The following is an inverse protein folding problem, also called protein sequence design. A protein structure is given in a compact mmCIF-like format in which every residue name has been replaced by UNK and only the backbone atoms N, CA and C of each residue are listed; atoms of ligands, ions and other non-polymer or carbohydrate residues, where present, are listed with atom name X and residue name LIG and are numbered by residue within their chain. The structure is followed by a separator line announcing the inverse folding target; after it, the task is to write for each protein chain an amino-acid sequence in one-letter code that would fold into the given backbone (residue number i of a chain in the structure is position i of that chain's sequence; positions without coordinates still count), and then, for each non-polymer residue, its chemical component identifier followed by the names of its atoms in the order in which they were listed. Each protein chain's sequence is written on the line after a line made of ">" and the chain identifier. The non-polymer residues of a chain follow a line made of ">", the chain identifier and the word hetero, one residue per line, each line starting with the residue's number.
data_IF_294787990770
#
_entry.id   IF_294787990770
#
_cell.length_a   1.000
_cell.length_b   1.000
_cell.length_c   1.000
_cell.angle_alpha   90.00
_cell.angle_beta   90.00
_cell.angle_gamma   90.00
#
_symmetry.space_group_name_H-M   'P 1'
#
loop_
_entity.id
_entity.type
_entity.pdbx_description
1 polymer ?
#
# COMPACT_ATOMS: atom_id res chain seq x y z
N UNK A 1 -33.20 -24.75 -5.85
CA UNK A 1 -31.65 -25.80 -6.52
C UNK A 1 -32.01 -26.26 -7.84
N UNK A 2 -32.08 -25.27 -8.78
CA UNK A 2 -32.61 -25.73 -10.12
C UNK A 2 -31.48 -26.26 -11.24
N UNK A 3 -31.99 -27.81 -11.33
CA UNK A 3 -30.93 -28.49 -12.27
C UNK A 3 -30.63 -27.75 -13.57
N UNK A 4 -29.65 -27.12 -13.60
CA UNK A 4 -28.83 -26.85 -14.68
C UNK A 4 -28.32 -27.81 -15.87
N UNK A 5 -28.74 -29.27 -15.71
CA UNK A 5 -27.91 -30.30 -16.16
C UNK A 5 -28.44 -30.43 -17.56
N UNK A 6 -29.82 -29.85 -17.99
CA UNK A 6 -30.34 -29.91 -19.21
C UNK A 6 -30.30 -28.81 -20.61
N UNK A 7 -28.98 -27.72 -19.73
CA UNK A 7 -28.92 -26.64 -20.88
C UNK A 7 -27.73 -26.92 -21.84
N UNK A 8 -28.10 -27.70 -23.15
CA UNK A 8 -26.94 -27.67 -24.18
C UNK A 8 -25.63 -26.59 -23.83
N UNK A 9 -24.29 -26.89 -23.53
CA UNK A 9 -23.81 -25.62 -23.17
C UNK A 9 -23.42 -24.58 -24.10
N UNK A 10 -23.45 -24.94 -25.48
CA UNK A 10 -23.25 -24.12 -26.62
C UNK A 10 -24.83 -23.31 -27.15
N UNK A 11 -25.73 -22.96 -26.30
CA UNK A 11 -26.82 -22.80 -27.19
C UNK A 11 -27.51 -21.28 -25.40
N UNK A 12 -26.70 -21.07 -24.23
CA UNK A 12 -27.10 -20.06 -23.65
C UNK A 12 -26.57 -18.71 -23.30
N UNK A 13 -26.87 -17.85 -23.91
CA UNK A 13 -26.86 -16.36 -23.46
C UNK A 13 -26.93 -15.99 -22.10
N UNK A 14 -26.46 -15.41 -21.36
CA UNK A 14 -26.94 -14.82 -20.22
C UNK A 14 -26.59 -13.29 -19.96
N UNK A 15 -27.31 -12.65 -19.92
CA UNK A 15 -27.65 -10.93 -19.83
C UNK A 15 -27.77 -10.73 -18.66
N UNK A 16 -27.03 -9.28 -18.57
CA UNK A 16 -27.01 -9.02 -17.23
C UNK A 16 -27.78 -7.25 -17.07
N UNK A 17 -28.49 -6.91 -16.37
CA UNK A 17 -28.92 -6.13 -16.48
C UNK A 17 -28.92 -5.40 -14.76
N UNK A 18 -28.53 -4.01 -14.72
CA UNK A 18 -28.21 -3.83 -13.12
C UNK A 18 -29.03 -2.46 -13.38
N UNK A 19 -29.83 -1.63 -13.02
CA UNK A 19 -30.57 -1.04 -12.65
C UNK A 19 -30.34 0.01 -10.77
N UNK A 20 -29.85 1.03 -11.16
CA UNK A 20 -29.95 2.29 -9.94
C UNK A 20 -31.14 2.27 -9.55
N UNK A 21 -31.73 2.02 -8.39
CA UNK A 21 -32.74 2.11 -7.46
C UNK A 21 -33.20 3.68 -6.81
N UNK A 22 -33.48 4.74 -7.81
CA UNK A 22 -33.45 6.12 -7.40
C UNK A 22 -34.86 6.19 -6.56
N UNK A 23 -34.70 7.02 -4.88
CA UNK A 23 -35.53 7.21 -4.03
C UNK A 23 -36.79 7.98 -4.78
N UNK A 24 -36.76 8.59 -6.06
CA UNK A 24 -38.06 9.94 -6.47
C UNK A 24 -38.27 9.19 -7.96
N UNK A 25 -39.12 9.03 -7.80
CA UNK A 25 -40.42 8.34 -9.47
C UNK A 25 -40.39 9.24 -10.35
N UNK A 26 -39.23 10.53 -10.35
CA UNK A 26 -39.67 11.54 -11.55
C UNK A 26 -38.29 11.65 -12.33
N UNK A 27 -37.48 11.06 -11.76
CA UNK A 27 -35.77 10.74 -12.73
C UNK A 27 -36.02 9.25 -13.75
N UNK A 28 -36.01 9.84 -14.81
CA UNK A 28 -35.50 9.03 -16.02
C UNK A 28 -34.41 7.99 -15.88
N UNK A 29 -35.01 7.02 -15.82
CA UNK A 29 -34.35 5.60 -15.55
C UNK A 29 -33.21 5.64 -16.44
N UNK A 30 -31.93 5.75 -15.87
CA UNK A 30 -30.92 5.21 -16.70
C UNK A 30 -30.31 3.90 -16.03
N UNK A 31 -30.81 3.16 -17.34
CA UNK A 31 -30.56 2.04 -18.01
C UNK A 31 -29.36 1.66 -18.40
N UNK A 32 -28.37 1.38 -17.67
CA UNK A 32 -27.71 0.56 -18.49
C UNK A 32 -27.77 -1.10 -18.44
N UNK A 33 -28.18 -1.35 -19.68
CA UNK A 33 -27.91 -2.64 -20.27
C UNK A 33 -26.22 -3.22 -20.81
N UNK A 34 -26.31 -4.16 -19.65
CA UNK A 34 -24.63 -4.62 -20.21
C UNK A 34 -24.56 -6.07 -20.52
N UNK A 35 -24.23 -6.14 -22.04
CA UNK A 35 -24.68 -7.58 -23.28
C UNK A 35 -23.22 -8.09 -22.30
N UNK A 36 -23.10 -9.55 -21.83
CA UNK A 36 -21.98 -10.38 -21.66
C UNK A 36 -21.95 -11.27 -23.49
N UNK A 37 -21.34 -11.03 -24.11
CA UNK A 37 -20.69 -11.28 -25.29
C UNK A 37 -19.63 -12.13 -25.26
N UNK A 38 -19.67 -12.62 -24.13
CA UNK A 38 -18.28 -13.40 -23.75
C UNK A 38 -18.61 -15.36 -23.21
N UNK A 39 -18.25 -15.88 -24.52
CA UNK A 39 -17.57 -17.42 -23.90
C UNK A 39 -17.33 -17.06 -22.11
N UNK A 40 -17.95 -17.14 -21.33
CA UNK A 40 -17.57 -17.01 -20.10
C UNK A 40 -16.70 -18.43 -20.09
N UNK A 41 -15.52 -18.39 -19.71
CA UNK A 41 -14.75 -19.85 -19.75
C UNK A 41 -15.72 -20.88 -18.73
N UNK A 42 -16.08 -21.52 -19.26
CA UNK A 42 -17.06 -22.51 -18.24
C UNK A 42 -15.55 -23.68 -18.49
N UNK A 43 -14.51 -23.94 -17.35
CA UNK A 43 -13.62 -24.12 -17.06
C UNK A 43 -14.72 -25.50 -16.72
N UNK A 44 -13.97 -26.76 -16.98
CA UNK A 44 -14.80 -28.18 -16.62
C UNK A 44 -15.17 -28.30 -15.54
N UNK A 45 -15.87 -26.98 -14.14
CA UNK A 45 -16.54 -26.59 -13.23
C UNK A 45 -17.53 -25.89 -13.86
N UNK A 46 -18.86 -26.82 -13.57
CA UNK A 46 -20.29 -25.82 -13.69
C UNK A 46 -20.59 -24.77 -12.86
N UNK A 47 -19.06 -23.69 -12.32
CA UNK A 47 -19.46 -22.49 -11.66
C UNK A 47 -19.47 -21.14 -12.96
N UNK A 48 -20.22 -20.21 -13.01
CA UNK A 48 -20.24 -19.16 -13.84
C UNK A 48 -20.06 -18.13 -12.54
N UNK A 49 -19.01 -17.40 -12.91
CA UNK A 49 -18.67 -16.37 -11.95
C UNK A 49 -18.64 -15.24 -13.04
N UNK A 50 -19.18 -14.12 -11.74
CA UNK A 50 -19.58 -12.75 -12.73
C UNK A 50 -19.16 -11.56 -11.48
N UNK A 51 -18.33 -10.49 -12.45
CA UNK A 51 -17.91 -9.44 -11.58
C UNK A 51 -18.92 -8.19 -12.11
N UNK A 52 -19.46 -7.56 -11.10
CA UNK A 52 -19.88 -6.22 -10.98
C UNK A 52 -19.74 -4.67 -10.51
N UNK A 53 -19.61 -4.41 -11.13
CA UNK A 53 -19.10 -2.70 -10.88
C UNK A 53 -19.91 -1.79 -10.25
N UNK A 54 -19.82 -1.15 -8.83
CA UNK A 54 -20.95 -0.13 -8.68
C UNK A 54 -20.44 1.18 -8.56
N UNK A 55 -19.92 1.84 -9.36
CA UNK A 55 -19.63 3.18 -9.60
C UNK A 55 -19.83 4.71 -8.69
N UNK A 56 -21.41 4.06 -8.23
CA UNK A 56 -21.77 5.02 -7.04
C UNK A 56 -22.15 4.17 -5.66
N UNK A 57 -22.42 4.88 -4.78
CA UNK A 57 -23.20 4.62 -3.44
C UNK A 57 -24.29 5.00 -4.20
N UNK A 58 -25.61 3.58 -3.50
CA UNK A 58 -27.11 3.17 -3.77
C UNK A 58 -27.31 1.98 -3.98
N UNK A 59 -28.84 2.21 -3.72
CA UNK A 59 -29.11 0.91 -4.08
C UNK A 59 -29.08 0.05 -5.46
N UNK A 60 -29.24 -0.85 -5.88
CA UNK A 60 -28.98 -1.41 -6.93
C UNK A 60 -30.35 -2.82 -6.99
N UNK A 61 -30.46 -3.00 -7.93
CA UNK A 61 -31.07 -4.02 -8.38
C UNK A 61 -30.05 -4.85 -9.71
N UNK A 62 -30.01 -5.89 -9.61
CA UNK A 62 -29.34 -6.89 -10.66
C UNK A 62 -30.25 -7.88 -11.00
N UNK A 63 -30.43 -7.95 -12.44
CA UNK A 63 -31.30 -9.30 -13.18
C UNK A 63 -30.13 -10.10 -14.13
N UNK A 64 -30.09 -11.30 -13.44
CA UNK A 64 -29.44 -12.12 -14.36
C UNK A 64 -30.64 -12.54 -15.15
N UNK A 65 -30.60 -12.72 -16.31
CA UNK A 65 -31.92 -13.15 -17.38
C UNK A 65 -30.76 -14.33 -18.24
N UNK A 66 -31.24 -15.44 -18.38
CA UNK A 66 -30.96 -16.62 -19.60
C UNK A 66 -31.64 -16.21 -20.98
N UNK A 67 -31.25 -16.39 -21.99
CA UNK A 67 -32.03 -16.74 -23.02
C UNK A 67 -31.10 -17.40 -24.01
N UNK A 68 -32.37 -18.49 -24.74
CA UNK A 68 -31.68 -19.84 -25.70
C UNK A 68 -31.51 -19.46 -27.04
N UNK A 69 -30.09 -19.86 -27.56
CA UNK A 69 -29.85 -18.66 -29.23
C UNK A 69 -31.36 -19.37 -30.09
N UNK A 70 -31.71 -20.35 -29.61
CA UNK A 70 -32.44 -20.99 -30.80
C UNK A 70 -33.75 -20.39 -31.18
N UNK A 71 -34.18 -19.51 -30.41
CA UNK A 71 -35.98 -18.74 -30.31
C UNK A 71 -35.26 -17.64 -29.56
N UNK A 72 -35.85 -16.34 -30.92
CA UNK A 72 -36.43 -14.83 -30.20
C UNK A 72 -37.81 -14.85 -29.22
N UNK A 73 -37.58 -15.79 -28.10
CA UNK A 73 -38.62 -15.79 -26.80
C UNK A 73 -37.74 -14.73 -26.07
N UNK A 74 -39.06 -14.47 -25.25
CA UNK A 74 -38.47 -13.18 -24.12
C UNK A 74 -37.38 -13.96 -23.04
N UNK A 75 -36.94 -13.36 -22.14
CA UNK A 75 -35.93 -13.55 -21.49
C UNK A 75 -36.45 -14.39 -19.96
N UNK A 76 -35.72 -15.65 -20.03
CA UNK A 76 -36.14 -16.15 -18.41
C UNK A 76 -35.55 -15.73 -17.24
N UNK A 77 -35.93 -15.16 -16.07
CA UNK A 77 -35.42 -14.54 -14.87
C UNK A 77 -34.37 -16.06 -14.70
N UNK A 78 -33.15 -15.58 -14.33
CA UNK A 78 -32.24 -16.97 -13.64
C UNK A 78 -32.32 -15.87 -12.11
N UNK A 79 -31.91 -14.77 -11.76
CA UNK A 79 -31.35 -14.81 -10.52
C UNK A 79 -32.06 -13.05 -10.62
N UNK A 80 -32.49 -12.50 -9.12
CA UNK A 80 -32.43 -11.00 -8.86
C UNK A 80 -31.96 -10.42 -7.60
N UNK A 81 -30.94 -10.01 -7.53
CA UNK A 81 -30.51 -9.38 -6.45
C UNK A 81 -30.75 -7.95 -5.66
N UNK A 82 -30.83 -7.72 -4.36
CA UNK A 82 -30.51 -6.16 -3.99
C UNK A 82 -29.78 -5.69 -3.37
N UNK A 83 -28.73 -5.12 -4.33
CA UNK A 83 -27.42 -4.76 -3.65
C UNK A 83 -27.03 -3.41 -3.41
N UNK A 84 -26.88 -2.94 -2.00
CA UNK A 84 -26.91 -1.77 -1.05
C UNK A 84 -25.26 -1.53 -1.06
N UNK A 85 -24.74 -0.24 -1.78
CA UNK A 85 -23.49 -0.12 -1.61
C UNK A 85 -23.34 1.22 -0.89
N UNK A 86 -22.77 1.35 -0.04
CA UNK A 86 -22.29 2.43 0.80
C UNK A 86 -21.33 3.24 0.69
N UNK A 87 -20.19 2.44 -0.21
CA UNK A 87 -19.36 3.41 -0.51
C UNK A 87 -18.68 3.17 -1.41
N UNK A 88 -18.15 3.56 -2.06
CA UNK A 88 -17.35 3.77 -3.32
C UNK A 88 -16.35 3.74 -3.66
N UNK A 89 -15.04 3.17 -4.33
CA UNK A 89 -13.92 3.76 -4.19
C UNK A 89 -13.74 5.34 -5.63
N UNK A 90 -12.68 6.21 -5.32
CA UNK A 90 -12.53 6.61 -6.29
C UNK A 90 -12.03 6.99 -7.54
N UNK A 91 -11.77 5.61 -8.00
CA UNK A 91 -10.98 5.03 -9.05
C UNK A 91 -12.05 4.16 -9.47
N UNK A 92 -12.80 4.07 -8.85
CA UNK A 92 -14.23 2.60 -10.11
C UNK A 92 -14.82 3.82 -11.05
N UNK A 93 -14.61 3.74 -12.20
CA UNK A 93 -15.55 4.32 -13.13
C UNK A 93 -16.89 3.14 -13.57
N UNK A 94 -17.52 3.68 -13.79
CA UNK A 94 -18.59 2.82 -15.04
C UNK A 94 -18.11 2.40 -15.79
N UNK A 95 -18.51 1.24 -15.99
CA UNK A 95 -18.35 0.09 -17.21
C UNK A 95 -18.41 1.04 -18.36
N UNK A 96 -17.75 0.92 -19.10
CA UNK A 96 -18.01 1.60 -20.43
C UNK A 96 -19.37 1.39 -21.30
N UNK A 97 -19.95 2.11 -21.83
CA UNK A 97 -21.35 1.74 -22.88
C UNK A 97 -20.71 0.80 -23.89
N UNK A 98 -21.37 -0.15 -23.84
CA UNK A 98 -21.16 -1.44 -25.20
C UNK A 98 -22.38 -1.53 -26.13
N UNK A 99 -22.10 -1.10 -27.30
CA UNK A 99 -22.35 -1.51 -28.50
C UNK A 99 -23.23 -3.14 -28.54
N UNK A 100 -24.10 -3.32 -29.84
CA UNK A 100 -24.74 -4.42 -29.44
C UNK A 100 -23.64 -5.78 -29.68
N UNK A 101 -22.66 -5.34 -30.13
CA UNK A 101 -21.30 -6.28 -30.33
C UNK A 101 -20.79 -7.07 -28.82
N UNK A 102 -20.92 -6.61 -28.34
CA UNK A 102 -20.42 -6.51 -26.72
C UNK A 102 -18.87 -6.58 -26.32
N UNK A 103 -18.52 -7.52 -25.76
CA UNK A 103 -16.50 -7.35 -25.38
C UNK A 103 -16.20 -8.90 -25.94
N UNK A 104 -14.86 -8.66 -26.29
CA UNK A 104 -14.41 -10.16 -26.98
C UNK A 104 -14.53 -10.54 -27.84
N UNK A 105 -13.74 -11.39 -28.67
CA UNK A 105 -14.05 -12.25 -29.87
C UNK A 105 -15.77 -12.82 -29.80
N UNK A 106 -16.32 -12.82 -31.01
CA UNK A 106 -17.80 -13.34 -30.72
C UNK A 106 -18.10 -13.58 -32.08
N UNK A 107 -18.96 -14.59 -32.66
CA UNK A 107 -19.78 -14.48 -34.07
C UNK A 107 -19.43 -13.86 -34.94
N UNK A 108 -19.92 -12.78 -34.62
CA UNK A 108 -19.39 -11.47 -36.17
C UNK A 108 -18.01 -10.91 -36.46
N UNK A 109 -17.11 -11.17 -35.33
CA UNK A 109 -16.03 -11.59 -35.82
C UNK A 109 -15.24 -12.86 -36.32
N UNK A 110 -15.66 -13.76 -36.57
CA UNK A 110 -15.69 -15.06 -37.05
C UNK A 110 -16.11 -14.64 -38.57
N UNK A 111 -17.72 -14.17 -38.80
CA UNK A 111 -18.16 -14.23 -39.78
C UNK A 111 -17.66 -13.22 -40.51
N UNK A 112 -17.06 -12.19 -39.94
CA UNK A 112 -15.65 -11.14 -41.01
C UNK A 112 -14.11 -12.17 -41.17
N UNK A 113 -14.24 -13.67 -41.33
CA UNK A 113 -13.11 -13.79 -41.35
C UNK A 113 -11.80 -14.02 -40.80
N UNK A 114 -12.00 -13.53 -39.68
CA UNK A 114 -10.99 -13.25 -38.35
C UNK A 114 -11.05 -14.33 -37.07
N UNK A 115 -10.17 -13.96 -36.50
CA UNK A 115 -9.83 -15.11 -35.14
C UNK A 115 -8.87 -14.48 -34.66
N UNK A 116 -9.56 -14.06 -33.06
CA UNK A 116 -8.04 -13.91 -31.65
C UNK A 116 -7.50 -14.28 -31.98
N UNK A 117 -6.34 -14.14 -32.28
CA UNK A 117 -4.88 -15.31 -31.72
C UNK A 117 -4.11 -14.67 -30.16
N UNK A 118 -4.50 -13.57 -30.14
CA UNK A 118 -3.67 -12.90 -28.81
C UNK A 118 -4.46 -13.08 -28.04
N UNK A 119 -5.33 -12.34 -27.78
CA UNK A 119 -6.60 -12.13 -26.33
C UNK A 119 -7.96 -12.71 -26.97
N UNK A 120 -7.67 -14.01 -26.52
CA UNK A 120 -9.60 -14.61 -26.53
C UNK A 120 -10.77 -14.66 -25.42
N UNK A 121 -10.48 -13.10 -24.63
CA UNK A 121 -11.35 -13.17 -23.76
C UNK A 121 -11.41 -11.38 -23.93
N UNK A 122 -12.73 -10.89 -23.55
CA UNK A 122 -13.27 -9.38 -23.62
C UNK A 122 -11.99 -8.33 -22.87
N UNK A 123 -11.02 -8.82 -21.62
CA UNK A 123 -10.34 -8.12 -20.72
C UNK A 123 -9.06 -8.50 -21.20
N UNK A 124 -8.35 -7.11 -21.83
CA UNK A 124 -6.11 -7.24 -22.03
C UNK A 124 -5.91 -6.99 -20.82
N UNK A 125 -5.40 -7.36 -19.83
CA UNK A 125 -4.10 -6.74 -18.91
C UNK A 125 -2.94 -6.32 -19.81
N UNK A 126 -2.60 -5.17 -19.86
CA UNK A 126 -1.09 -4.68 -20.38
C UNK A 126 -0.05 -3.80 -19.29
N UNK A 127 1.05 -3.46 -19.24
CA UNK A 127 1.61 -2.99 -18.83
C UNK A 127 2.21 -1.21 -19.26
N UNK A 128 1.43 -0.50 -18.46
CA UNK A 128 2.28 1.34 -18.93
C UNK A 128 3.05 1.24 -19.18
N UNK A 129 3.61 1.77 -20.41
CA UNK A 129 4.98 2.16 -21.00
C UNK A 129 5.48 1.25 -22.05
N UNK A 130 4.87 0.15 -22.45
CA UNK A 130 4.92 -0.80 -23.07
C UNK A 130 4.20 -1.03 -24.24
N UNK A 131 3.81 -1.56 -25.66
CA UNK A 131 3.14 -1.90 -26.42
C UNK A 131 2.49 -2.69 -26.08
N UNK A 132 1.34 -2.68 -26.42
CA UNK A 132 -0.14 -4.11 -26.73
C UNK A 132 -0.16 -4.40 -27.52
N UNK A 133 0.27 -5.80 -27.96
CA UNK A 133 0.27 -6.43 -29.38
C UNK A 133 -1.21 -7.04 -29.43
N UNK A 134 -1.90 -6.40 -30.72
CA UNK A 134 -3.04 -7.54 -30.57
C UNK A 134 -3.09 -8.11 -31.88
N UNK A 135 -3.22 -9.60 -32.34
CA UNK A 135 -3.02 -10.36 -33.33
C UNK A 135 -4.26 -11.14 -33.48
N UNK A 136 -4.80 -10.73 -35.12
CA UNK A 136 -5.63 -11.72 -35.56
C UNK A 136 -4.88 -12.47 -36.77
N UNK A 137 -5.81 -13.99 -36.67
CA UNK A 137 -5.33 -14.76 -37.86
C UNK A 137 -6.53 -15.04 -38.49
N UNK A 138 -6.00 -14.81 -39.85
CA UNK A 138 -7.38 -14.85 -41.29
C UNK A 138 -8.11 -16.54 -40.95
N UNK A 139 -9.44 -16.89 -41.23
CA UNK A 139 -9.88 -18.06 -40.76
C UNK A 139 -9.72 -18.56 -42.16
N UNK A 140 -9.74 -20.11 -42.63
CA UNK A 140 -9.78 -20.60 -43.95
C UNK A 140 -10.75 -20.77 -44.54
N UNK A 141 -11.76 -20.35 -44.46
CA UNK A 141 -13.35 -20.55 -45.05
C UNK A 141 -13.37 -18.65 -45.39
N UNK A 142 -12.82 -17.59 -45.17
CA UNK A 142 -12.95 -16.61 -45.13
C UNK A 142 -13.23 -16.23 -46.43
N UNK A 143 -13.98 -15.40 -46.63
CA UNK A 143 -14.68 -14.69 -48.08
C UNK A 143 -13.37 -13.93 -48.65
N UNK A 144 -12.47 -13.18 -47.91
CA UNK A 144 -11.79 -12.67 -48.51
C UNK A 144 -10.25 -12.97 -47.82
N UNK A 145 -9.01 -12.65 -48.62
CA UNK A 145 -7.72 -12.65 -47.76
C UNK A 145 -7.16 -11.08 -47.70
N UNK A 146 -7.60 -10.03 -48.29
CA UNK A 146 -7.75 -8.64 -47.69
C UNK A 146 -8.77 -8.00 -46.85
N UNK A 147 -8.38 -8.00 -45.87
CA UNK A 147 -8.49 -7.70 -44.81
C UNK A 147 -7.79 -6.40 -43.98
N UNK A 148 -8.16 -5.03 -43.64
CA UNK A 148 -7.83 -4.01 -43.23
C UNK A 148 -8.57 -3.94 -42.03
N UNK A 149 -7.44 -3.35 -40.11
CA UNK A 149 -8.24 -3.21 -39.34
C UNK A 149 -8.21 -1.74 -39.25
N UNK A 150 -8.71 -0.86 -38.44
CA UNK A 150 -8.54 0.08 -37.93
C UNK A 150 -9.00 0.17 -36.41
N UNK A 151 -8.03 0.99 -35.37
CA UNK A 151 -8.57 0.73 -33.93
C UNK A 151 -8.39 2.58 -33.39
N UNK A 152 -9.76 2.46 -32.65
CA UNK A 152 -10.01 2.98 -31.60
C UNK A 152 -9.59 3.26 -30.03
N UNK A 153 -8.80 4.18 -29.35
CA UNK A 153 -8.11 3.36 -27.85
C UNK A 153 -9.10 4.67 -27.53
N UNK A 154 -10.07 4.30 -26.16
CA UNK A 154 -10.83 5.40 -25.69
C UNK A 154 -10.29 5.58 -24.04
N UNK A 155 -9.72 6.37 -23.20
CA UNK A 155 -10.15 6.59 -21.62
C UNK A 155 -11.37 6.42 -21.46
N UNK A 156 -12.15 5.16 -20.31
CA UNK A 156 -13.62 5.05 -19.87
C UNK A 156 -13.50 6.47 -18.56
N UNK A 157 -12.99 7.30 -17.58
CA UNK A 157 -12.95 7.95 -17.30
C UNK A 157 -13.46 9.35 -18.44
N UNK A 158 -13.71 9.48 -19.65
CA UNK A 158 -14.27 10.98 -20.24
C UNK A 158 -15.28 10.46 -20.81
N UNK A 159 -15.70 9.04 -21.08
CA UNK A 159 -17.12 8.77 -21.76
C UNK A 159 -18.69 9.84 -21.40
N UNK A 160 -18.21 10.20 -20.01
CA UNK A 160 -19.51 10.31 -19.41
C UNK A 160 -19.66 12.41 -18.98
N UNK A 161 -18.83 12.97 -19.70
CA UNK A 161 -19.22 14.66 -19.65
C UNK A 161 -20.50 14.34 -20.83
N UNK A 162 -21.48 14.84 -20.59
CA UNK A 162 -22.88 14.65 -21.10
C UNK A 162 -23.13 15.40 -22.49
N UNK A 163 -23.74 14.69 -23.07
CA UNK A 163 -24.16 15.00 -24.89
C UNK A 163 -22.88 14.53 -25.58
N UNK A 164 -22.96 13.47 -26.28
CA UNK A 164 -22.21 13.06 -27.48
C UNK A 164 -23.10 13.68 -28.73
N UNK A 165 -23.00 14.82 -28.76
CA UNK A 165 -22.73 15.65 -29.79
C UNK A 165 -22.06 15.58 -30.81
N UNK A 166 -22.12 14.71 -31.78
CA UNK A 166 -21.79 14.36 -33.05
C UNK A 166 -20.05 14.39 -33.40
N UNK A 167 -19.29 15.22 -32.69
CA UNK A 167 -18.21 16.06 -33.01
C UNK A 167 -17.43 14.70 -32.74
N UNK A 168 -16.93 14.38 -33.90
CA UNK A 168 -16.36 13.06 -34.19
C UNK A 168 -14.63 13.68 -33.57
N UNK A 169 -14.29 14.40 -33.48
CA UNK A 169 -13.07 15.31 -32.96
C UNK A 169 -12.38 15.06 -31.54
N UNK A 170 -12.84 14.16 -30.63
CA UNK A 170 -12.54 13.71 -29.39
C UNK A 170 -11.62 12.45 -29.40
N UNK A 171 -11.43 11.35 -30.41
CA UNK A 171 -10.27 10.46 -30.22
C UNK A 171 -9.39 10.41 -29.81
N UNK A 172 -9.08 10.43 -28.76
CA UNK A 172 -7.85 10.39 -28.29
C UNK A 172 -6.52 9.97 -28.63
N UNK A 173 -6.70 8.90 -29.22
CA UNK A 173 -5.59 7.94 -30.02
C UNK A 173 -6.19 7.11 -31.27
N UNK A 174 -6.91 8.48 -32.78
CA UNK A 174 -6.75 7.43 -33.61
C UNK A 174 -5.24 7.44 -34.60
N UNK A 175 -4.84 5.66 -34.48
CA UNK A 175 -3.36 5.60 -35.07
C UNK A 175 -3.78 4.73 -36.20
N UNK A 176 -3.58 5.43 -37.43
CA UNK A 176 -3.17 3.60 -38.50
C UNK A 176 -1.94 3.00 -37.99
N UNK A 177 -2.72 2.04 -37.81
CA UNK A 177 -1.41 1.01 -37.42
C UNK A 177 -0.57 0.57 -38.60
N UNK A 178 0.58 0.66 -38.28
CA UNK A 178 1.54 -0.21 -39.18
C UNK A 178 0.64 -1.57 -39.27
N UNK A 179 0.21 -1.99 -40.56
CA UNK A 179 0.39 -3.37 -40.93
C UNK A 179 1.75 -4.06 -41.05
N UNK A 180 2.56 -4.69 -40.20
CA UNK A 180 3.44 -5.72 -40.90
C UNK A 180 3.02 -7.15 -40.94
N UNK A 181 2.61 -7.39 -41.96
CA UNK A 181 1.96 -9.35 -42.44
C UNK A 181 3.37 -9.54 -41.79
N UNK A 182 2.95 -10.58 -41.09
CA UNK A 182 3.52 -11.63 -40.35
C UNK A 182 4.02 -12.84 -41.12
N UNK A 183 5.15 -13.23 -41.07
CA UNK A 183 5.39 -14.27 -41.92
C UNK A 183 4.49 -15.14 -41.90
N UNK A 184 3.48 -15.37 -41.11
CA UNK A 184 2.74 -16.54 -41.22
C UNK A 184 0.89 -15.96 -41.55
N UNK A 185 0.95 -14.93 -42.12
CA UNK A 185 -0.45 -14.30 -42.51
C UNK A 185 -1.28 -13.74 -41.73
N UNK A 186 -1.06 -13.85 -40.21
CA UNK A 186 -1.11 -12.51 -39.12
C UNK A 186 -1.25 -11.33 -39.23
N UNK A 187 -2.40 -10.55 -38.62
CA UNK A 187 -2.56 -8.94 -38.79
C UNK A 187 -2.16 -8.57 -37.50
N UNK A 188 -1.32 -7.64 -37.19
CA UNK A 188 -1.02 -7.48 -35.85
C UNK A 188 -1.03 -5.76 -35.51
N UNK A 189 -1.76 -5.99 -34.49
CA UNK A 189 -1.72 -4.10 -34.28
C UNK A 189 -1.04 -3.92 -32.95
N UNK A 190 -0.36 -2.66 -33.09
CA UNK A 190 0.55 -2.35 -32.02
C UNK A 190 -0.24 -1.15 -31.74
N UNK A 191 -0.23 -1.26 -30.62
CA UNK A 191 -0.82 -0.21 -29.79
C UNK A 191 0.09 0.38 -28.36
N UNK A 192 0.87 1.68 -28.24
CA UNK A 192 1.59 2.13 -27.17
C UNK A 192 0.36 2.48 -25.80
N UNK A 193 0.98 2.06 -25.01
CA UNK A 193 0.06 2.27 -23.44
C UNK A 193 0.56 2.96 -23.14
N UNK A 194 0.66 4.15 -22.68
CA UNK A 194 1.24 5.51 -22.24
C UNK A 194 1.31 5.35 -20.62
N UNK A 195 0.21 5.17 -20.08
CA UNK A 195 -0.19 5.32 -18.45
C UNK A 195 -1.01 3.96 -18.33
N UNK A 196 -1.32 4.55 -16.71
CA UNK A 196 -1.88 3.73 -15.45
C UNK A 196 -3.45 3.88 -16.04
N UNK A 197 -4.27 3.18 -16.82
CA UNK A 197 -5.47 3.61 -16.88
C UNK A 197 -6.25 2.43 -17.60
N UNK A 198 -7.56 2.82 -17.28
CA UNK A 198 -8.79 1.69 -17.84
C UNK A 198 -9.18 2.15 -19.14
N UNK A 199 -9.26 1.68 -20.18
CA UNK A 199 -9.10 1.97 -21.50
C UNK A 199 -9.95 1.02 -22.27
N UNK A 200 -10.81 1.47 -23.53
CA UNK A 200 -11.87 0.43 -24.19
C UNK A 200 -10.80 1.07 -25.83
N UNK A 201 -10.60 -0.31 -26.45
CA UNK A 201 -10.17 -0.85 -27.59
C UNK A 201 -11.34 -1.15 -28.59
N UNK A 202 -11.61 -0.60 -29.17
CA UNK A 202 -12.54 -0.67 -30.40
C UNK A 202 -12.14 -0.98 -31.68
N UNK A 203 -12.20 -2.19 -32.23
CA UNK A 203 -11.46 -2.60 -33.47
C UNK A 203 -12.99 -2.76 -34.72
N UNK A 204 -12.60 -1.90 -35.72
CA UNK A 204 -13.23 -1.91 -37.10
C UNK A 204 -12.46 -2.66 -38.05
N UNK A 205 -13.30 -3.28 -39.04
CA UNK A 205 -12.75 -3.94 -40.08
C UNK A 205 -13.37 -3.65 -41.52
N UNK A 206 -12.46 -3.59 -42.62
CA UNK A 206 -12.85 -3.49 -44.05
C UNK A 206 -12.73 -4.87 -45.12
N UNK A 207 -13.60 -5.34 -45.24
CA UNK A 207 -13.24 -6.47 -46.19
C UNK A 207 -13.39 -5.98 -47.56
N UNK A 208 -12.67 -6.77 -48.50
CA UNK A 208 -12.25 -5.88 -50.37
C UNK A 208 -13.26 -4.44 -50.20
N UNK A 209 -12.92 -3.68 -49.82
CA UNK A 209 -13.17 -2.14 -49.51
C UNK A 209 -14.43 -2.08 -49.30
N UNK A 210 -15.23 -2.82 -48.64
CA UNK A 210 -16.72 -2.91 -47.88
C UNK A 210 -16.58 -2.76 -46.62
N UNK A 211 -16.76 -1.65 -46.05
CA UNK A 211 -16.70 -1.88 -44.47
C UNK A 211 -17.07 -2.57 -43.74
N UNK A 212 -16.97 -3.25 -42.49
CA UNK A 212 -18.13 -3.70 -41.83
C UNK A 212 -18.16 -3.23 -40.89
N UNK A 213 -17.70 -2.05 -40.48
CA UNK A 213 -17.97 -0.95 -39.18
C UNK A 213 -17.07 -1.96 -37.74
N UNK A 214 -17.74 -1.52 -36.81
CA UNK A 214 -17.35 -2.34 -35.67
C UNK A 214 -17.45 -3.86 -35.27
N UNK A 215 -16.09 -4.18 -35.40
CA UNK A 215 -15.84 -6.09 -35.02
C UNK A 215 -15.69 -6.73 -33.94
N UNK A 216 -15.02 -5.87 -33.14
CA UNK A 216 -14.82 -6.11 -31.63
C UNK A 216 -14.57 -5.07 -30.59
N UNK A 217 -14.91 -5.29 -29.55
CA UNK A 217 -14.50 -4.12 -28.07
C UNK A 217 -13.64 -5.26 -27.56
N UNK A 218 -12.20 -4.40 -27.11
CA UNK A 218 -11.62 -5.16 -25.84
C UNK A 218 -11.50 -4.42 -24.64
N UNK A 219 -11.58 -4.59 -23.31
CA UNK A 219 -11.26 -3.62 -22.01
C UNK A 219 -9.78 -3.88 -21.90
N UNK A 220 -9.14 -3.32 -21.81
CA UNK A 220 -7.80 -2.67 -21.75
C UNK A 220 -7.52 -2.16 -20.50
N UNK A 221 -6.53 -2.84 -19.56
CA UNK A 221 -6.33 -2.58 -18.01
C UNK A 221 -5.09 -2.58 -18.19
N UNK A 222 -4.50 -1.05 -18.30
CA UNK A 222 -2.88 -1.04 -18.09
C UNK A 222 -2.23 -1.07 -16.61
N UNK A 223 -1.63 -1.53 -15.79
CA UNK A 223 -1.46 -1.58 -14.91
C UNK A 223 0.41 -1.03 -14.78
N UNK A 224 0.79 -0.44 -13.34
CA UNK A 224 1.83 -0.53 -13.52
C UNK A 224 2.80 -1.68 -13.71
N UNK A 225 4.17 -1.31 -13.83
CA UNK A 225 4.99 -2.48 -14.02
C UNK A 225 5.09 -2.75 -12.41
N UNK A 226 4.64 -4.71 -12.25
CA UNK A 226 4.54 -4.81 -10.87
C UNK A 226 6.17 -4.70 -10.11
N UNK A 227 7.10 -4.57 -11.74
CA UNK A 227 8.92 -4.33 -10.77
C UNK A 227 8.84 -2.72 -10.74
N UNK A 228 8.75 -2.20 -11.56
CA UNK A 228 8.63 -0.39 -11.28
C UNK A 228 7.95 -0.34 -9.94
N UNK A 229 6.82 -0.51 -9.90
CA UNK A 229 5.74 -0.24 -8.70
C UNK A 229 6.67 -0.52 -7.27
N UNK A 230 7.58 -1.92 -7.45
CA UNK A 230 8.31 -2.12 -5.79
C UNK A 230 8.99 -1.74 -6.18
N UNK A 231 10.08 -0.94 -7.15
CA UNK A 231 10.65 -0.07 -6.75
C UNK A 231 10.72 1.52 -6.13
N UNK A 232 9.49 1.63 -6.80
CA UNK A 232 8.85 3.74 -6.24
C UNK A 232 8.61 2.73 -4.94
N UNK A 233 8.12 1.50 -4.31
CA UNK A 233 7.42 1.31 -3.14
C UNK A 233 9.00 1.29 -2.14
N UNK A 234 10.33 1.37 -2.71
CA UNK A 234 11.11 0.70 -1.87
C UNK A 234 11.98 2.07 -1.99
N UNK A 235 12.25 3.14 -2.89
CA UNK A 235 12.42 4.20 -2.89
C UNK A 235 12.00 5.28 -1.61
N UNK A 236 10.64 4.93 -1.43
CA UNK A 236 9.63 6.10 -0.67
C UNK A 236 10.34 5.47 1.07
N UNK A 237 10.29 4.20 0.79
CA UNK A 237 10.49 3.21 2.34
C UNK A 237 11.93 4.08 2.70
N UNK A 238 12.95 3.70 1.98
CA UNK A 238 14.45 4.68 1.96
C UNK A 238 14.32 5.62 2.06
N UNK A 239 13.46 6.58 1.71
CA UNK A 239 13.57 7.99 2.00
C UNK A 239 12.84 8.36 3.31
N UNK A 240 11.75 7.86 3.65
CA UNK A 240 11.30 7.55 5.54
C UNK A 240 12.57 7.55 6.40
N UNK A 241 12.96 6.15 5.91
CA UNK A 241 14.04 5.34 7.33
C UNK A 241 14.82 6.15 7.04
N UNK A 242 15.50 7.07 6.31
CA UNK A 242 16.63 7.81 6.12
C UNK A 242 16.45 9.41 7.23
N UNK A 243 15.19 9.89 6.64
CA UNK A 243 14.68 11.02 7.46
C UNK A 243 14.68 10.83 8.79
N UNK A 244 14.06 9.21 9.14
CA UNK A 244 13.36 9.18 10.24
C UNK A 244 14.74 8.79 11.59
N UNK A 245 15.78 8.09 10.89
CA UNK A 245 16.89 7.82 12.01
C UNK A 245 17.97 9.26 12.08
N UNK A 246 17.51 10.26 11.34
CA UNK A 246 18.23 11.20 11.81
C UNK A 246 17.21 12.39 12.88
N UNK A 247 15.99 12.08 12.25
CA UNK A 247 14.71 12.75 13.62
C UNK A 247 14.94 11.99 15.07
N UNK A 248 14.21 12.49 15.46
CA UNK A 248 14.19 12.71 17.48
C UNK A 248 12.50 11.56 17.22
N UNK A 249 11.57 11.94 16.56
CA UNK A 249 10.67 10.64 16.70
C UNK A 249 10.42 9.80 16.32
N UNK A 250 10.21 9.16 17.51
CA UNK A 250 9.89 8.17 17.16
C UNK A 250 9.00 7.18 17.04
N UNK A 251 8.07 7.95 16.91
CA UNK A 251 6.17 7.34 16.39
C UNK A 251 6.49 7.21 14.43
N UNK A 252 6.85 8.10 14.17
CA UNK A 252 7.79 8.40 12.75
C UNK A 252 8.10 7.14 12.75
N UNK A 253 9.36 6.80 13.42
CA UNK A 253 10.30 6.02 13.10
C UNK A 253 9.68 4.48 13.17
N UNK A 254 8.88 4.14 14.39
CA UNK A 254 8.21 2.94 14.14
C UNK A 254 7.21 2.96 13.01
N UNK A 255 6.67 3.57 12.83
CA UNK A 255 5.30 3.51 11.37
C UNK A 255 6.51 3.04 9.78
N UNK A 256 7.52 3.94 9.94
CA UNK A 256 8.62 3.21 9.20
C UNK A 256 9.08 2.32 8.83
N UNK A 257 9.15 1.81 9.87
CA UNK A 257 10.07 0.36 10.52
C UNK A 257 8.82 -0.54 10.38
N UNK A 258 7.70 -0.61 10.56
CA UNK A 258 6.45 -1.58 10.35
C UNK A 258 6.24 -1.66 8.87
N UNK A 259 5.93 -0.33 8.07
CA UNK A 259 5.67 -0.27 7.01
C UNK A 259 6.94 -1.06 5.67
N UNK A 260 8.15 -1.06 6.06
CA UNK A 260 8.85 -1.86 5.42
C UNK A 260 9.43 -3.34 5.95
N UNK A 261 8.40 -3.74 7.30
CA UNK A 261 7.96 -5.07 7.50
C UNK A 261 6.86 -5.98 6.90
N UNK A 262 5.82 -4.63 6.45
CA UNK A 262 4.74 -5.15 6.02
C UNK A 262 4.84 -5.34 4.52
N UNK A 263 5.72 -4.36 3.95
CA UNK A 263 6.02 -4.63 2.36
C UNK A 263 6.90 -5.65 2.08
N UNK A 264 7.47 -6.67 3.46
CA UNK A 264 8.87 -7.19 2.96
C UNK A 264 10.38 -6.86 2.86
N UNK A 265 10.00 -5.47 2.87
CA UNK A 265 11.33 -4.97 2.24
C UNK A 265 12.53 -4.97 3.16
N UNK A 266 11.96 -5.27 4.25
CA UNK A 266 13.12 -5.17 5.30
C UNK A 266 14.24 -6.00 5.32
N UNK A 267 14.40 -7.33 4.13
CA UNK A 267 15.09 -7.97 3.90
C UNK A 267 15.69 -7.75 2.77
N UNK A 268 15.21 -6.86 1.66
CA UNK A 268 16.18 -6.67 0.67
C UNK A 268 17.77 -5.83 0.84
N UNK A 269 18.34 -6.22 0.01
CA UNK A 269 19.69 -6.25 0.15
C UNK A 269 20.04 -4.49 0.16
N UNK A 270 19.28 -3.59 -0.55
CA UNK A 270 18.74 -2.21 -0.67
C UNK A 270 18.56 -1.33 0.43
N UNK A 271 17.76 -2.01 1.52
CA UNK A 271 16.82 -1.79 2.27
C UNK A 271 17.71 -2.08 3.65
N UNK A 272 18.04 -3.17 3.74
CA UNK A 272 18.46 -4.00 5.28
C UNK A 272 19.58 -3.09 5.86
N UNK A 273 20.40 -2.14 5.11
CA UNK A 273 21.66 -1.41 5.78
C UNK A 273 20.74 -0.55 6.68
N UNK A 274 19.97 0.54 5.99
CA UNK A 274 19.06 1.31 6.66
C UNK A 274 18.31 0.97 7.65
N UNK A 275 17.44 -0.31 7.08
CA UNK A 275 16.95 -1.02 8.44
C UNK A 275 17.23 -1.43 9.75
N UNK A 276 18.53 -1.84 9.74
CA UNK A 276 19.76 -1.98 10.69
C UNK A 276 20.03 -0.83 11.66
N UNK A 277 19.96 0.53 11.04
CA UNK A 277 20.74 1.67 11.60
C UNK A 277 19.05 2.15 11.61
N UNK A 278 18.35 2.01 11.69
CA UNK A 278 16.70 2.52 12.10
C UNK A 278 16.43 1.68 13.32
N UNK A 279 16.44 0.80 13.28
CA UNK A 279 16.23 -0.30 13.99
C UNK A 279 17.20 -0.26 15.42
N UNK A 280 18.32 0.29 15.35
CA UNK A 280 19.36 0.63 16.37
C UNK A 280 19.15 1.70 16.88
N UNK A 281 18.53 3.10 15.94
CA UNK A 281 18.09 4.12 16.36
C UNK A 281 16.78 4.04 17.23
N UNK A 282 15.81 3.41 16.37
CA UNK A 282 14.60 3.28 17.82
C UNK A 282 14.92 2.67 18.80
N UNK A 283 16.01 1.40 18.95
CA UNK A 283 16.10 1.38 20.13
C UNK A 283 17.37 2.29 21.20
N UNK A 284 17.58 3.01 20.85
CA UNK A 284 18.27 4.28 21.55
C UNK A 284 16.99 5.70 22.17
N UNK A 285 16.40 5.44 20.57
CA UNK A 285 15.43 6.44 21.04
C UNK A 285 14.30 5.74 22.41
N UNK A 286 13.96 5.44 21.90
CA UNK A 286 13.23 4.19 22.79
C UNK A 286 13.92 4.34 24.70
N UNK A 287 15.29 3.86 24.36
CA UNK A 287 15.83 3.75 25.66
C UNK A 287 15.71 5.59 26.59
N UNK A 288 16.38 6.17 25.62
CA UNK A 288 16.51 8.08 26.00
C UNK A 288 15.10 8.37 26.83
N UNK A 289 13.63 8.13 25.68
CA UNK A 289 12.52 8.59 26.33
C UNK A 289 12.31 7.54 27.81
N UNK A 290 12.58 6.19 27.90
CA UNK A 290 12.44 5.44 29.43
C UNK A 290 13.47 6.31 30.26
N UNK A 291 15.00 6.70 30.13
CA UNK A 291 15.62 8.05 30.83
C UNK A 291 14.94 9.14 31.23
N UNK A 292 14.45 9.58 30.13
CA UNK A 292 13.35 11.14 30.58
C UNK A 292 12.57 10.60 31.15
N UNK A 293 11.62 9.42 30.85
CA UNK A 293 10.38 9.28 32.36
C UNK A 293 10.94 9.07 33.48
N UNK A 294 12.04 7.90 33.51
CA UNK A 294 12.59 7.76 34.84
C UNK A 294 13.30 9.50 35.82
N UNK A 295 13.88 10.46 34.89
CA UNK A 295 13.83 11.69 35.53
C UNK A 295 12.58 12.09 36.14
N UNK A 296 11.56 12.26 34.91
CA UNK A 296 10.61 12.97 35.94
C UNK A 296 9.69 12.12 36.69
N UNK A 297 9.81 10.89 37.25
CA UNK A 297 9.25 10.91 38.12
C UNK A 297 9.80 10.52 39.40
N UNK A 298 11.36 11.75 39.25
CA UNK A 298 11.90 11.95 40.59
C UNK A 298 11.34 13.13 40.80
N UNK A 299 10.64 13.05 41.94
CA UNK A 299 10.20 14.67 42.40
C UNK A 299 11.21 15.25 43.34
N UNK A 300 10.86 16.84 43.55
CA UNK A 300 11.43 17.08 44.87
C UNK A 300 11.52 16.98 45.57
N UNK A 301 10.39 16.40 46.24
CA UNK A 301 9.82 15.38 47.56
C UNK A 301 10.77 14.08 47.69
N UNK A 302 10.92 13.78 46.46
CA UNK A 302 11.99 12.69 46.69
C UNK A 302 13.08 12.88 47.01
N UNK A 303 13.84 14.01 46.59
CA UNK A 303 15.19 14.72 46.82
C UNK A 303 15.22 15.24 48.22
N UNK A 304 14.24 15.82 48.53
CA UNK A 304 14.20 16.30 49.70
C UNK A 304 14.29 14.93 51.09
N UNK A 305 13.49 13.79 50.92
CA UNK A 305 13.34 12.84 51.61
C UNK A 305 15.12 12.09 51.55
N UNK A 306 15.63 11.99 50.54
CA UNK A 306 16.64 11.25 50.36
C UNK A 306 17.70 11.96 51.30
N UNK A 307 17.45 13.40 50.68
CA UNK A 307 18.20 14.48 51.95
C UNK A 307 18.64 14.20 53.38
N UNK A 308 17.38 13.94 53.50
CA UNK A 308 16.56 14.29 55.27
C UNK A 308 17.30 12.81 55.86
N UNK A 309 18.11 12.48 55.28
CA UNK A 309 18.93 10.97 55.72
C UNK A 309 20.42 11.17 56.63
N UNK A 310 20.20 11.09 57.75
CA UNK A 310 20.87 11.17 58.88
C UNK A 310 22.51 10.14 58.63
N UNK A 311 22.21 9.01 57.86
CA UNK A 311 23.01 7.80 57.79
C UNK A 311 22.18 6.64 56.80
N UNK A 312 22.68 7.25 55.41
CA UNK A 312 21.98 6.70 54.78
C UNK A 312 22.57 5.09 54.47
N UNK A 313 22.53 3.94 53.44
CA UNK A 313 22.72 2.84 53.17
C UNK A 313 23.73 3.07 52.33
N UNK A 314 25.24 2.47 52.35
CA UNK A 314 26.22 2.27 51.48
C UNK A 314 26.06 2.36 49.81
N UNK A 315 24.74 1.74 49.86
CA UNK A 315 24.42 1.08 48.24
C UNK A 315 23.25 2.93 47.51
N UNK A 316 23.01 3.17 48.66
CA UNK A 316 22.21 4.42 48.21
C UNK A 316 23.61 5.52 47.79
N UNK A 317 24.02 5.59 48.87
CA UNK A 317 25.40 6.78 48.75
C UNK A 317 26.34 6.37 47.38
N UNK A 318 26.40 4.89 46.86
CA UNK A 318 27.25 4.73 46.39
C UNK A 318 26.00 5.27 44.70
N UNK A 319 25.16 4.45 44.35
CA UNK A 319 24.51 5.43 43.64
C UNK A 319 23.70 7.03 43.52
N UNK A 320 23.66 7.92 44.35
CA UNK A 320 23.74 8.97 44.21
C UNK A 320 25.17 9.46 44.20
N UNK A 321 26.51 8.60 44.41
CA UNK A 321 27.79 9.20 43.51
C UNK A 321 27.97 9.12 42.41
N UNK A 322 27.28 7.85 41.91
CA UNK A 322 27.87 7.23 40.77
C UNK A 322 26.41 8.52 39.71
N UNK A 323 25.71 8.90 40.39
CA UNK A 323 24.83 10.07 39.18
C UNK A 323 25.91 11.59 39.69
N UNK A 324 26.49 11.57 40.21
CA UNK A 324 26.81 12.79 40.26
C UNK A 324 28.23 12.53 39.42
N UNK A 325 28.52 11.34 39.36
CA UNK A 325 30.07 11.29 38.58
C UNK A 325 29.88 11.48 37.23
N UNK A 326 28.47 10.57 36.41
CA UNK A 326 28.24 10.85 35.11
C UNK A 326 27.62 12.82 35.15
N UNK A 327 26.97 13.21 36.04
CA UNK A 327 27.22 14.78 35.75
C UNK A 327 28.14 15.61 35.77
N UNK A 328 29.63 15.02 35.94
CA UNK A 328 30.59 15.97 36.12
C UNK A 328 30.99 16.49 37.42
N UNK A 329 30.18 15.58 38.46
CA UNK A 329 31.46 15.99 39.89
C UNK A 329 32.63 15.56 39.89
N UNK A 330 33.69 16.24 40.48
CA UNK A 330 34.95 15.91 40.83
C UNK A 330 34.79 14.80 41.84
N UNK A 331 35.73 13.92 41.55
CA UNK A 331 35.47 12.16 42.85
C UNK A 331 36.04 12.09 43.60
N UNK A 332 36.76 13.51 43.72
CA UNK A 332 37.36 13.58 45.19
C UNK A 332 36.24 14.67 45.64
N UNK A 333 35.40 15.05 45.46
CA UNK A 333 34.42 16.17 46.28
C UNK A 333 33.42 15.38 46.76
N UNK A 334 32.90 13.79 46.62
CA UNK A 334 31.86 13.68 46.43
C UNK A 334 32.26 11.99 47.31
N UNK A 335 32.91 11.83 48.37
CA UNK A 335 33.67 10.71 48.58
C UNK A 335 32.47 10.18 49.61
N UNK A 336 32.30 11.25 50.81
CA UNK A 336 31.92 10.64 51.73
C UNK A 336 29.56 11.21 51.87
N UNK A 337 29.21 11.38 52.57
CA UNK A 337 27.64 11.25 52.69
C UNK A 337 27.25 12.76 52.46
N UNK A 338 28.11 13.56 53.48
CA UNK A 338 28.11 14.53 53.47
C UNK A 338 28.93 15.34 52.76
N UNK A 339 29.88 15.07 51.77
CA UNK A 339 29.84 15.83 50.35
C UNK A 339 29.14 15.50 49.51
N UNK A 340 28.41 14.90 49.48
CA UNK A 340 27.02 14.25 48.57
C UNK A 340 26.41 15.10 48.73
N UNK A 341 25.19 15.39 49.88
CA UNK A 341 24.26 16.22 50.37
C UNK A 341 24.30 17.77 50.02
N UNK A 342 25.33 18.25 49.94
CA UNK A 342 25.10 19.96 49.47
C UNK A 342 24.71 19.72 47.52
N UNK A 343 25.40 19.06 47.39
CA UNK A 343 24.63 18.69 45.50
C UNK A 343 23.09 18.41 45.55
N UNK A 344 22.71 17.84 46.49
CA UNK A 344 20.96 17.70 46.10
C UNK A 344 20.15 19.01 46.60
N UNK A 345 20.92 19.76 47.53
CA UNK A 345 19.93 21.42 47.77
C UNK A 345 20.55 22.46 46.73
N UNK A 346 21.42 22.26 46.10
CA UNK A 346 21.62 23.49 44.79
C UNK A 346 20.62 23.79 44.15
N UNK A 347 20.51 24.99 44.38
CA UNK A 347 19.03 26.07 43.51
C UNK A 347 19.95 26.21 41.78
N UNK A 348 18.50 26.80 41.39
CA UNK A 348 19.14 27.44 39.77
C UNK A 348 19.84 26.63 38.42
N UNK A 349 20.56 26.66 37.60
CA UNK A 349 20.86 26.16 37.05
C UNK A 349 21.81 24.67 37.12
N UNK A 350 22.52 24.90 38.55
CA UNK A 350 23.13 23.42 38.72
C UNK A 350 22.55 22.46 39.55
N UNK A 351 21.03 22.43 39.77
CA UNK A 351 20.10 21.99 40.47
C UNK A 351 20.16 20.12 40.12
N UNK A 352 20.27 19.62 40.37
CA UNK A 352 19.76 18.12 40.00
C UNK A 352 19.54 17.37 39.03
N UNK A 353 18.00 18.11 39.71
CA UNK A 353 16.80 17.82 38.43
C UNK A 353 17.06 18.58 37.26
N UNK A 354 17.31 19.36 36.83
CA UNK A 354 17.79 20.36 36.06
C UNK A 354 18.97 19.60 35.20
N UNK A 355 20.03 19.49 35.85
CA UNK A 355 21.38 18.24 35.40
C UNK A 355 20.63 17.23 34.77
N UNK A 356 19.98 16.51 35.71
CA UNK A 356 19.50 14.99 34.90
C UNK A 356 18.88 15.23 33.43
N UNK A 357 17.83 16.28 33.67
CA UNK A 357 17.17 16.48 32.31
C UNK A 357 17.72 16.95 31.30
N UNK A 358 18.63 17.89 31.58
CA UNK A 358 19.61 18.39 30.75
C UNK A 358 20.87 17.28 30.16
N UNK A 359 20.82 16.67 30.88
CA UNK A 359 21.87 15.38 30.59
C UNK A 359 21.76 14.98 28.95
N UNK A 360 23.32 14.82 28.37
CA UNK A 360 23.61 14.51 27.09
C UNK A 360 24.63 13.79 26.73
N UNK A 361 24.31 12.38 26.45
CA UNK A 361 25.19 11.46 26.63
C UNK A 361 26.09 11.60 25.23
N UNK A 362 26.43 13.16 24.31
CA UNK A 362 27.25 13.51 23.73
C UNK A 362 28.35 14.33 24.27
N UNK A 363 28.15 14.86 25.70
CA UNK A 363 29.34 15.43 26.08
C UNK A 363 30.73 14.29 25.85
N UNK A 364 32.09 15.54 25.27
CA UNK A 364 33.10 15.16 25.28
C UNK A 364 34.00 13.85 26.33
N UNK A 365 33.80 14.00 27.77
CA UNK A 365 34.32 13.65 28.62
C UNK A 365 33.32 12.31 28.97
N UNK A 366 31.89 12.10 28.64
CA UNK A 366 31.19 11.19 28.92
C UNK A 366 31.47 10.16 29.28
N UNK A 367 32.86 9.44 28.08
CA UNK A 367 33.54 8.00 27.95
C UNK A 367 34.60 7.89 29.70
N UNK A 368 35.19 9.14 30.27
CA UNK A 368 35.77 8.75 31.23
C UNK A 368 34.87 8.96 32.64
N UNK A 369 33.90 9.78 32.53
CA UNK A 369 33.28 9.64 33.35
C UNK A 369 32.26 8.16 33.70
N UNK A 370 32.11 6.95 32.29
CA UNK A 370 31.61 6.15 32.31
C UNK A 370 32.43 5.25 32.96
N UNK A 371 33.41 5.18 32.41
CA UNK A 371 34.82 4.46 33.06
C UNK A 371 34.78 4.48 34.55
N UNK A 372 34.78 5.82 35.31
CA UNK A 372 34.48 6.09 36.55
C UNK A 372 34.04 5.70 37.56
N UNK A 373 32.51 5.53 36.71
CA UNK A 373 31.18 4.84 37.20
C UNK A 373 31.36 3.18 37.69
N UNK A 374 32.23 2.72 36.43
CA UNK A 374 32.35 1.47 36.11
C UNK A 374 33.22 1.19 37.56
N UNK A 375 34.28 1.74 37.66
CA UNK A 375 35.44 1.37 38.62
C UNK A 375 34.72 1.45 40.25
N UNK A 376 33.74 2.73 40.51
CA UNK A 376 33.24 3.49 41.76
C UNK A 376 32.54 1.80 41.82
N UNK A 377 31.31 1.37 40.80
CA UNK A 377 30.57 -0.16 41.06
C UNK A 377 31.34 -1.42 40.91
N UNK A 378 32.71 -1.46 40.15
CA UNK A 378 33.41 -2.35 40.29
C UNK A 378 32.09 -3.72 39.28
N UNK A 379 32.71 -4.85 39.40
CA UNK A 379 32.09 -5.95 38.83
C UNK A 379 30.64 -6.71 38.86
N UNK A 380 29.86 -5.08 40.13
CA UNK A 380 29.01 -5.44 40.80
C UNK A 380 28.15 -4.35 40.00
N UNK A 381 27.09 -5.34 39.00
CA UNK A 381 26.14 -4.14 38.73
C UNK A 381 24.92 -3.91 39.74
N UNK A 382 24.36 -2.69 39.28
CA UNK A 382 23.61 -2.10 40.62
C UNK A 382 22.54 -3.05 40.46
N UNK A 383 22.07 -3.55 41.43
CA UNK A 383 21.13 -4.58 41.94
C UNK A 383 19.78 -3.61 42.34
N UNK A 384 18.83 -3.62 41.36
CA UNK A 384 17.79 -2.71 41.31
C UNK A 384 16.50 -3.33 42.80
N UNK A 385 16.53 -4.54 42.72
CA UNK A 385 15.91 -5.28 43.55
C UNK A 385 16.62 -4.44 45.18
N UNK A 386 17.67 -4.47 45.55
CA UNK A 386 18.38 -4.31 46.40
C UNK A 386 18.12 -2.74 46.63
N UNK A 387 18.19 -2.43 45.71
CA UNK A 387 18.31 -0.46 45.74
C UNK A 387 16.50 -0.12 46.18
N UNK A 388 15.56 -1.45 45.45
CA UNK A 388 14.39 -0.72 45.67
C UNK A 388 13.93 -1.09 47.09
N UNK A 389 14.76 -1.84 48.41
CA UNK A 389 14.02 -2.37 49.05
C UNK A 389 15.06 -1.35 50.12
N UNK A 390 15.59 -0.53 49.78
CA UNK A 390 16.46 0.54 50.88
C UNK A 390 15.77 1.64 50.71
N UNK A 391 15.48 2.23 49.27
CA UNK A 391 14.93 3.30 49.03
C UNK A 391 14.31 3.29 47.63
N UNK A 392 12.92 3.56 47.14
CA UNK A 392 12.26 3.76 46.09
C UNK A 392 12.86 4.83 45.52
N UNK A 393 13.33 6.24 45.86
CA UNK A 393 13.80 7.40 45.44
C UNK A 393 15.43 7.01 44.57
N UNK A 394 15.84 6.33 45.51
CA UNK A 394 17.39 5.95 44.95
C UNK A 394 17.07 4.47 43.89
N UNK A 395 15.93 4.40 43.63
CA UNK A 395 15.67 3.07 42.70
C UNK A 395 15.57 3.70 41.25
N UNK A 396 14.98 5.25 41.21
CA UNK A 396 14.73 6.05 40.17
C UNK A 396 16.25 6.44 39.27
N UNK A 397 16.91 6.70 40.11
CA UNK A 397 18.60 7.60 40.36
C UNK A 397 19.53 6.02 39.35
N UNK A 398 19.28 4.63 40.20
CA UNK A 398 19.86 3.64 39.50
C UNK A 398 19.52 2.59 38.36
N UNK A 399 18.47 3.21 37.89
CA UNK A 399 17.30 3.10 36.90
C UNK A 399 17.74 4.01 35.73
N UNK A 400 17.97 5.15 35.82
CA UNK A 400 18.81 6.34 35.15
C UNK A 400 20.07 6.05 34.98
N UNK A 401 20.76 5.78 36.30
CA UNK A 401 22.26 5.18 35.74
C UNK A 401 22.47 3.78 34.81
N UNK A 402 21.57 2.87 34.76
CA UNK A 402 21.31 1.91 33.49
C UNK A 402 21.20 2.30 32.02
N UNK A 403 19.83 3.28 32.61
CA UNK A 403 19.56 3.50 30.94
C UNK A 403 20.66 4.30 30.70
N UNK A 404 21.73 5.66 30.87
CA UNK A 404 22.72 5.75 30.45
C UNK A 404 23.99 4.99 29.91
N UNK A 405 24.08 4.00 30.87
CA UNK A 405 25.23 3.34 30.23
C UNK A 405 24.54 2.36 29.31
N UNK A 406 23.39 2.28 29.04
CA UNK A 406 23.08 1.08 27.34
C UNK A 406 22.73 2.02 26.57
N UNK A 407 22.20 3.59 26.56
CA UNK A 407 22.43 4.83 25.90
C UNK A 407 23.81 4.68 25.23
N UNK A 408 24.63 4.95 26.50
CA UNK A 408 26.20 5.13 25.77
C UNK A 408 26.52 3.73 24.95
N UNK A 409 26.51 2.45 25.43
CA UNK A 409 26.68 1.31 24.57
C UNK A 409 26.08 1.36 23.24
N UNK A 410 24.86 1.90 22.94
CA UNK A 410 24.17 1.63 21.60
C UNK A 410 24.96 3.02 20.96
N UNK A 411 24.98 4.03 21.59
CA UNK A 411 26.14 4.82 20.65
C UNK A 411 27.35 4.50 20.41
N UNK A 412 27.94 3.59 20.89
CA UNK A 412 29.39 2.84 20.26
C UNK A 412 29.28 2.23 19.60
N UNK A 413 28.23 0.77 19.58
CA UNK A 413 27.42 0.42 18.39
C UNK A 413 27.57 1.09 16.65
N UNK A 414 26.99 2.48 16.79
CA UNK A 414 26.23 3.31 15.84
C UNK A 414 27.77 4.11 15.21
N UNK A 415 28.67 3.93 15.75
CA UNK A 415 30.18 4.53 15.15
C UNK A 415 31.09 3.25 14.56
#
# INVERSE_FOLDING_TARGET
>A
MWELEKLDNNNLQIDFIHKRLVADHNLHDMDSKTHLNGESQISSASILSITVRFPRAGLYKIEICGRSNDVFTEFDWIAIYNVQVKMVHDWLVFFPRVDKIGWGPNSYLEECGLKALSHIGGEIICIAGKILEVKFGLLPNARTKNVSLRFKLQDVVNQYDEHPEEDNSNATYGGNSSFSPSKDGDIVIQIPIKQVSEMILNIYATLNATDKGHVINYRVLAKLDPKQKMEEIRAEIIGRLNECVKGLDIKLLTQALNEARASGLHRDRKVDDIFRKACARHRYLSRYLKCLKAIEQISNTDIASLRSMNRPDDRLVCVLRATLLLLGEDPSRIVTWEDIQPHLTILGPKNLNRRLKNFETTDADIHSRIQKVESLLGDKHIDLVEILGVSREAAAFAHWIDDVFQLYKLKLLDC
#
